data_IF_776926054816
#
_entry.id   IF_776926054816
#
_cell.length_a   1.000
_cell.length_b   1.000
_cell.length_c   1.000
_cell.angle_alpha   90.00
_cell.angle_beta   90.00
_cell.angle_gamma   90.00
#
_symmetry.space_group_name_H-M   'P 1'
#
loop_
_entity.id
_entity.type
_entity.pdbx_description
1 polymer ?
#
# COMPACT_ATOMS: atom_id res chain seq x y z
N UNK A 1 -89.25 -21.25 -25.54
CA UNK A 1 -88.61 -22.47 -25.94
C UNK A 1 -87.02 -22.70 -25.02
N UNK A 2 -87.02 -23.66 -23.87
CA UNK A 2 -85.78 -24.18 -23.14
C UNK A 2 -84.50 -23.66 -23.11
N UNK A 3 -84.05 -23.65 -22.07
CA UNK A 3 -82.95 -23.10 -21.64
C UNK A 3 -82.34 -23.98 -21.01
N UNK A 4 -81.14 -25.16 -20.97
CA UNK A 4 -80.62 -25.60 -20.31
C UNK A 4 -78.92 -24.83 -20.58
N UNK A 5 -77.97 -25.17 -19.48
CA UNK A 5 -77.63 -26.33 -18.81
C UNK A 5 -76.73 -25.75 -17.62
N UNK A 6 -77.00 -26.26 -16.26
CA UNK A 6 -76.35 -26.34 -15.46
C UNK A 6 -74.38 -26.21 -15.33
N UNK A 7 -73.62 -25.03 -14.70
CA UNK A 7 -72.85 -25.22 -13.29
C UNK A 7 -71.58 -26.10 -13.98
N UNK A 8 -70.59 -25.38 -13.11
CA UNK A 8 -69.51 -25.46 -12.30
C UNK A 8 -69.05 -24.68 -11.79
N UNK A 9 -67.83 -24.17 -10.94
CA UNK A 9 -67.26 -24.35 -10.18
C UNK A 9 -66.14 -23.84 -10.21
N UNK A 10 -65.82 -22.36 -9.89
CA UNK A 10 -64.55 -22.74 -9.07
C UNK A 10 -63.53 -21.85 -9.66
N UNK A 11 -62.54 -20.72 -8.93
CA UNK A 11 -62.20 -20.45 -7.47
C UNK A 11 -61.58 -19.32 -7.58
N UNK A 12 -61.37 -18.77 -6.09
CA UNK A 12 -61.60 -17.03 -5.89
C UNK A 12 -59.81 -17.16 -6.30
N UNK A 13 -59.84 -15.61 -6.92
CA UNK A 13 -58.39 -14.77 -6.94
C UNK A 13 -58.88 -13.73 -5.68
N UNK A 14 -57.97 -13.91 -4.74
CA UNK A 14 -57.18 -12.89 -4.11
C UNK A 14 -56.16 -12.00 -4.28
N UNK A 15 -56.04 -11.08 -4.70
CA UNK A 15 -54.88 -10.31 -5.56
C UNK A 15 -54.12 -9.92 -4.36
N UNK A 16 -53.36 -10.52 -3.79
CA UNK A 16 -52.08 -9.72 -3.45
C UNK A 16 -50.92 -8.95 -3.92
N UNK A 17 -51.01 -7.63 -3.44
CA UNK A 17 -49.76 -6.81 -4.43
C UNK A 17 -48.71 -6.85 -3.41
N UNK A 18 -48.34 -7.74 -3.59
CA UNK A 18 -46.60 -7.58 -3.36
C UNK A 18 -45.63 -6.64 -4.03
N UNK A 19 -45.24 -5.57 -3.44
CA UNK A 19 -44.47 -4.74 -4.07
C UNK A 19 -43.10 -5.19 -3.59
N UNK A 20 -41.88 -5.92 -4.79
CA UNK A 20 -41.02 -6.08 -4.50
C UNK A 20 -39.64 -4.68 -4.96
N UNK A 21 -38.95 -4.63 -3.19
CA UNK A 21 -38.42 -3.27 -3.56
C UNK A 21 -37.04 -3.80 -4.12
N UNK A 22 -36.67 -2.74 -5.03
CA UNK A 22 -35.59 -2.80 -5.77
C UNK A 22 -34.54 -2.72 -5.03
N UNK A 23 -33.64 -3.33 -4.26
CA UNK A 23 -32.56 -3.12 -3.45
C UNK A 23 -31.24 -2.25 -4.52
N UNK A 24 -30.87 -1.51 -4.37
CA UNK A 24 -30.00 -0.64 -5.29
C UNK A 24 -28.71 -1.60 -4.41
N UNK A 25 -27.84 -2.40 -5.09
CA UNK A 25 -26.46 -2.67 -4.29
C UNK A 25 -25.86 -1.38 -4.37
N UNK A 26 -25.45 -0.81 -3.82
CA UNK A 26 -24.38 0.55 -3.78
C UNK A 26 -23.36 0.18 -4.41
N UNK A 27 -23.00 0.65 -5.01
CA UNK A 27 -21.15 0.07 -5.94
C UNK A 27 -20.41 -0.09 -4.33
N UNK A 28 -20.19 -0.88 -4.67
CA UNK A 28 -18.81 -1.14 -3.52
C UNK A 28 -17.64 0.22 -4.52
N UNK A 29 -17.18 1.03 -3.63
CA UNK A 29 -16.19 1.49 -4.20
C UNK A 29 -14.92 0.55 -4.36
N UNK A 30 -14.88 -0.09 -5.14
CA UNK A 30 -13.36 -1.12 -5.59
C UNK A 30 -12.56 0.24 -5.87
N UNK A 31 -11.34 0.18 -4.70
CA UNK A 31 -9.87 0.84 -4.85
C UNK A 31 -9.57 1.26 -6.11
N UNK A 32 -9.89 2.40 -7.01
CA UNK A 32 -9.72 2.54 -8.20
C UNK A 32 -8.22 2.28 -8.49
N UNK A 33 -7.86 1.07 -9.50
CA UNK A 33 -6.75 0.79 -9.30
C UNK A 33 -6.18 1.52 -10.87
N UNK A 34 -5.66 2.61 -10.62
CA UNK A 34 -4.82 3.39 -11.81
C UNK A 34 -3.93 2.41 -12.37
N UNK A 35 -4.05 1.88 -13.32
CA UNK A 35 -2.62 1.33 -14.79
C UNK A 35 -1.44 2.02 -14.65
N UNK A 36 -2.18 3.22 -14.98
CA UNK A 36 -0.60 4.13 -15.10
C UNK A 36 -1.08 6.20 -15.15
N UNK A 37 -0.28 7.13 -15.00
CA UNK A 37 -0.81 8.00 -14.66
C UNK A 37 -0.86 8.84 -13.18
N UNK A 38 -0.12 8.01 -12.57
CA UNK A 38 0.27 8.54 -10.87
C UNK A 38 1.42 8.49 -10.66
N UNK A 39 1.21 9.36 -9.49
CA UNK A 39 2.69 9.63 -8.45
C UNK A 39 2.99 8.30 -7.89
N UNK A 40 4.63 8.51 -7.47
CA UNK A 40 5.04 7.88 -6.57
C UNK A 40 5.13 8.43 -5.32
N UNK A 41 5.05 7.69 -4.07
CA UNK A 41 5.17 8.34 -3.33
C UNK A 41 6.30 7.32 -2.30
N UNK A 42 7.36 8.19 -1.84
CA UNK A 42 8.12 8.16 -0.78
C UNK A 42 7.95 7.82 0.02
N UNK A 43 8.69 6.40 1.05
CA UNK A 43 8.29 6.18 2.51
C UNK A 43 9.64 6.33 3.11
N UNK A 44 9.99 6.44 4.44
CA UNK A 44 10.90 6.41 5.52
C UNK A 44 9.67 5.15 6.32
N UNK A 45 10.81 3.99 6.13
CA UNK A 45 10.65 2.57 6.67
C UNK A 45 11.34 2.27 8.17
N UNK A 46 11.98 3.25 8.53
CA UNK A 46 12.73 3.92 10.12
C UNK A 46 14.19 3.56 9.94
N UNK A 47 15.03 3.35 10.71
CA UNK A 47 16.03 3.09 11.44
C UNK A 47 16.57 1.82 11.77
N UNK A 48 18.01 1.50 11.68
CA UNK A 48 18.60 0.30 12.44
C UNK A 48 19.89 1.08 13.27
N UNK A 49 19.99 0.77 14.67
CA UNK A 49 21.17 1.41 15.49
C UNK A 49 22.24 -0.10 14.94
N UNK A 50 23.44 0.86 14.28
CA UNK A 50 24.81 -0.04 14.25
C UNK A 50 25.76 0.04 15.51
N UNK A 51 26.27 -1.38 15.75
CA UNK A 51 27.82 -1.38 16.78
C UNK A 51 28.39 0.02 17.02
N UNK A 52 28.47 0.47 16.06
CA UNK A 52 29.70 1.63 16.49
C UNK A 52 28.82 3.15 16.86
N UNK A 53 27.82 2.83 16.78
CA UNK A 53 26.92 4.13 17.11
C UNK A 53 26.21 4.72 16.58
N UNK A 54 26.82 4.74 14.90
CA UNK A 54 25.93 5.13 13.99
C UNK A 54 24.64 4.46 13.48
N UNK A 55 23.62 5.03 12.78
CA UNK A 55 22.08 4.89 12.73
C UNK A 55 21.70 4.72 11.18
N UNK A 56 21.70 3.65 10.50
CA UNK A 56 21.23 3.06 9.01
C UNK A 56 19.75 3.23 9.17
N UNK A 57 19.51 4.21 8.15
CA UNK A 57 17.93 4.96 7.88
C UNK A 57 17.55 4.48 6.38
N UNK A 58 16.31 3.86 6.79
CA UNK A 58 15.86 3.03 5.43
C UNK A 58 14.82 3.46 4.94
N UNK A 59 14.73 3.19 3.42
CA UNK A 59 13.66 3.91 2.60
C UNK A 59 13.09 3.28 1.87
N UNK A 60 11.97 3.30 1.22
CA UNK A 60 10.83 2.54 0.42
C UNK A 60 10.31 3.38 -0.09
N UNK A 61 9.04 2.95 -1.09
CA UNK A 61 8.23 3.90 -1.94
C UNK A 61 7.00 3.37 -2.41
N UNK A 62 6.05 3.60 -2.90
CA UNK A 62 4.70 3.39 -3.11
C UNK A 62 4.58 3.67 -4.77
N UNK A 63 5.00 2.83 -5.88
CA UNK A 63 4.30 3.42 -7.00
C UNK A 63 2.94 3.10 -7.45
N UNK A 64 1.92 4.20 -7.30
CA UNK A 64 0.29 3.97 -7.30
C UNK A 64 0.04 3.63 -8.58
N UNK A 65 0.82 3.50 -9.37
CA UNK A 65 0.23 2.81 -11.33
C UNK A 65 0.55 1.18 -11.17
N UNK A 66 -0.20 0.36 -11.52
CA UNK A 66 -0.33 -0.88 -11.14
C UNK A 66 0.44 -1.85 -12.93
N UNK A 67 1.02 -0.78 -13.25
CA UNK A 67 1.96 -1.41 -14.50
C UNK A 67 2.36 -0.42 -15.32
N UNK A 68 2.63 0.69 -15.16
CA UNK A 68 3.83 2.44 -15.32
C UNK A 68 5.03 2.24 -14.48
N UNK A 69 6.15 1.80 -15.26
CA UNK A 69 7.24 2.34 -14.50
C UNK A 69 7.23 3.96 -14.88
N UNK A 70 8.36 4.32 -13.70
CA UNK A 70 8.82 5.64 -13.83
C UNK A 70 10.33 5.70 -13.35
N UNK A 71 11.01 6.66 -14.21
CA UNK A 71 12.34 6.49 -14.53
C UNK A 71 12.96 8.37 -14.06
N UNK A 72 13.26 8.35 -13.10
CA UNK A 72 13.79 9.77 -12.51
C UNK A 72 15.09 10.09 -12.13
N UNK A 73 16.06 10.44 -12.56
CA UNK A 73 17.53 10.99 -12.31
C UNK A 73 17.53 11.55 -10.95
N UNK A 74 18.67 11.43 -10.45
CA UNK A 74 19.18 12.04 -9.24
C UNK A 74 19.31 13.33 -9.66
N UNK A 75 18.87 14.24 -8.73
CA UNK A 75 18.68 15.96 -9.20
C UNK A 75 17.27 16.45 -8.61
N UNK A 76 16.89 17.48 -9.01
CA UNK A 76 15.77 18.54 -8.68
C UNK A 76 14.56 18.20 -8.04
N UNK A 77 14.60 16.63 -9.19
CA UNK A 77 12.85 15.95 -8.92
C UNK A 77 12.99 14.86 -7.90
N UNK A 78 14.76 14.75 -7.89
CA UNK A 78 14.98 13.10 -7.27
C UNK A 78 16.55 13.34 -5.99
N UNK A 79 16.14 13.86 -4.81
CA UNK A 79 17.07 13.92 -4.30
C UNK A 79 17.08 13.86 -2.41
N UNK A 80 18.08 13.61 -2.21
CA UNK A 80 17.85 13.76 -0.65
C UNK A 80 18.58 15.37 -0.10
N UNK A 81 18.44 15.56 1.31
CA UNK A 81 19.06 16.25 1.94
C UNK A 81 18.83 16.20 3.67
N UNK A 82 19.67 16.76 4.51
CA UNK A 82 21.13 17.10 4.04
C UNK A 82 21.87 15.91 3.73
N UNK A 83 23.19 16.54 3.01
CA UNK A 83 24.31 16.14 2.67
C UNK A 83 23.91 16.06 1.12
N UNK A 84 25.03 15.10 0.60
CA UNK A 84 24.58 14.87 -1.00
C UNK A 84 23.60 15.03 -1.39
N UNK A 85 23.19 15.00 -2.71
CA UNK A 85 21.83 14.79 -3.04
C UNK A 85 21.76 13.30 -3.79
N UNK A 86 22.71 12.34 -3.90
CA UNK A 86 22.79 11.15 -4.69
C UNK A 86 23.46 10.35 -3.03
N UNK A 87 22.09 9.58 -2.56
CA UNK A 87 22.61 8.77 -1.55
C UNK A 87 22.58 7.03 -1.25
N UNK A 88 22.21 7.15 -2.87
CA UNK A 88 22.04 6.11 -3.16
C UNK A 88 20.15 5.50 -3.43
N UNK A 89 19.60 6.62 -4.01
CA UNK A 89 18.21 6.33 -3.86
C UNK A 89 18.10 5.88 -5.35
N UNK A 90 16.82 4.86 -5.51
CA UNK A 90 16.51 4.68 -6.96
C UNK A 90 16.39 5.80 -8.05
N UNK A 91 16.18 5.17 -8.92
CA UNK A 91 16.23 6.20 -10.03
C UNK A 91 14.95 6.04 -11.03
N UNK A 92 14.81 4.34 -10.70
CA UNK A 92 13.96 3.53 -11.62
C UNK A 92 12.73 2.64 -10.76
N UNK A 93 11.51 3.48 -10.84
CA UNK A 93 10.35 2.87 -10.03
C UNK A 93 9.06 1.79 -10.57
N UNK A 94 9.46 1.13 -10.05
CA UNK A 94 8.85 -0.37 -10.92
C UNK A 94 7.46 -0.55 -10.18
N UNK A 95 6.24 -0.70 -10.33
CA UNK A 95 5.23 -0.25 -10.06
C UNK A 95 5.32 -1.18 -8.50
N UNK A 96 3.59 -1.04 -7.76
CA UNK A 96 3.07 -1.11 -6.26
C UNK A 96 4.43 -0.84 -5.34
N UNK A 97 4.50 -1.49 -4.22
CA UNK A 97 5.14 -1.10 -3.21
C UNK A 97 6.35 -1.96 -2.97
N UNK A 98 7.48 -1.29 -3.55
CA UNK A 98 9.01 -1.51 -2.80
C UNK A 98 9.51 -1.20 -1.71
N UNK A 99 9.53 -1.82 -0.62
CA UNK A 99 10.21 -1.74 0.39
C UNK A 99 11.34 -1.53 0.62
N UNK A 100 11.97 -1.23 1.69
CA UNK A 100 13.40 -0.92 1.89
C UNK A 100 14.12 -1.04 1.07
N UNK A 101 14.09 -0.54 -0.11
CA UNK A 101 15.30 0.03 -1.28
C UNK A 101 16.34 0.54 -1.24
N UNK A 102 16.29 1.23 0.11
CA UNK A 102 18.13 1.77 0.11
C UNK A 102 18.20 2.42 1.38
N UNK A 103 19.29 2.54 1.36
CA UNK A 103 19.59 2.89 2.77
C UNK A 103 20.73 3.78 3.04
N UNK A 104 20.38 4.99 4.46
CA UNK A 104 21.61 5.88 4.28
C UNK A 104 21.97 5.67 5.60
N UNK A 105 23.51 5.92 5.93
CA UNK A 105 24.00 5.97 6.92
C UNK A 105 24.17 7.29 7.79
N UNK A 106 24.10 7.16 8.65
CA UNK A 106 23.99 8.78 9.71
C UNK A 106 24.78 8.67 10.65
N UNK A 107 25.67 9.31 11.12
CA UNK A 107 26.53 9.61 12.26
C UNK A 107 25.78 9.36 14.01
N UNK A 108 26.55 9.01 14.51
CA UNK A 108 26.31 8.56 15.92
C UNK A 108 25.47 9.71 16.33
N UNK A 109 25.53 11.02 16.09
CA UNK A 109 25.33 12.21 16.85
C UNK A 109 24.21 13.11 16.23
N UNK A 110 23.73 11.96 15.18
CA UNK A 110 22.52 12.84 13.94
C UNK A 110 21.20 13.32 14.73
N UNK A 111 21.47 14.44 14.73
CA UNK A 111 20.14 15.25 15.62
C UNK A 111 19.67 16.11 14.31
N UNK A 112 19.86 15.50 12.95
CA UNK A 112 18.47 16.73 12.18
C UNK A 112 17.35 15.42 11.47
N UNK A 113 17.19 15.76 9.93
CA UNK A 113 16.29 15.38 9.49
C UNK A 113 16.07 14.66 8.11
N UNK A 114 16.99 13.44 7.64
CA UNK A 114 16.85 13.31 6.53
C UNK A 114 15.66 13.25 5.46
N UNK A 115 15.25 14.23 4.23
CA UNK A 115 14.18 14.32 3.79
C UNK A 115 15.04 14.01 2.31
N UNK A 116 14.06 12.51 1.71
CA UNK A 116 13.89 12.31 0.44
C UNK A 116 12.74 12.91 -0.51
N UNK A 117 13.30 13.59 -1.15
CA UNK A 117 12.38 14.67 -2.19
C UNK A 117 11.91 14.14 -3.28
N UNK A 118 11.00 13.89 -4.13
CA UNK A 118 10.37 12.59 -4.90
C UNK A 118 9.43 13.76 -5.83
N UNK A 119 9.82 14.21 -7.72
CA UNK A 119 8.46 14.73 -7.82
C UNK A 119 8.47 14.01 -8.95
N UNK A 120 7.20 13.23 -9.32
CA UNK A 120 6.69 12.81 -10.04
C UNK A 120 5.50 12.72 -10.74
N UNK A 121 4.83 12.75 -12.17
CA UNK A 121 3.85 13.08 -12.48
C UNK A 121 3.37 14.29 -12.35
N UNK A 122 4.12 15.17 -12.04
CA UNK A 122 3.66 16.74 -11.62
C UNK A 122 3.44 16.97 -10.48
N UNK A 123 3.49 15.82 -8.99
CA UNK A 123 3.41 15.83 -8.19
C UNK A 123 4.52 15.64 -6.97
N UNK A 124 4.63 16.59 -6.14
CA UNK A 124 6.18 16.14 -5.38
C UNK A 124 6.03 15.68 -4.37
N UNK A 125 5.97 14.98 -3.56
CA UNK A 125 6.24 14.49 -2.24
C UNK A 125 7.24 13.86 -1.60
N UNK A 126 7.36 13.51 -0.27
CA UNK A 126 8.60 13.33 0.45
C UNK A 126 8.53 12.33 1.61
N UNK A 127 9.37 11.72 1.73
CA UNK A 127 9.66 10.63 3.15
C UNK A 127 10.65 11.82 4.23
N UNK A 128 10.09 11.60 4.86
CA UNK A 128 11.03 12.55 6.50
C UNK A 128 11.38 11.46 6.98
N UNK A 129 12.78 11.43 7.03
CA UNK A 129 13.90 10.88 8.04
C UNK A 129 14.35 10.92 9.22
N UNK A 130 13.30 10.31 10.29
CA UNK A 130 14.04 10.83 11.85
C UNK A 130 14.37 9.80 12.27
N UNK A 131 14.61 10.24 13.81
CA UNK A 131 15.36 9.07 15.00
C UNK A 131 14.78 8.71 15.93
N UNK A 132 13.13 9.15 15.77
CA UNK A 132 12.48 8.31 16.79
C UNK A 132 11.91 7.25 17.41
N UNK A 133 12.20 6.97 18.37
CA UNK A 133 12.38 5.87 19.11
C UNK A 133 11.18 4.71 18.59
N UNK A 134 9.78 5.20 18.50
CA UNK A 134 8.78 4.34 17.53
C UNK A 134 9.19 3.97 16.15
N UNK A 135 10.39 4.65 15.32
CA UNK A 135 10.65 4.45 13.96
C UNK A 135 11.86 3.09 14.04
N UNK A 136 12.37 3.00 15.47
CA UNK A 136 13.58 2.11 15.52
C UNK A 136 12.90 0.51 15.05
N UNK A 137 13.79 -0.13 13.67
CA UNK A 137 13.37 -0.52 12.69
C UNK A 137 13.85 -2.34 13.96
N UNK A 138 13.68 -3.17 14.83
CA UNK A 138 14.06 -4.37 15.48
C UNK A 138 14.11 -5.56 14.01
N UNK A 139 15.02 -6.45 14.33
CA UNK A 139 14.75 -7.43 13.22
C UNK A 139 13.94 -8.35 13.28
N UNK A 140 12.86 -7.79 14.04
CA UNK A 140 11.54 -9.01 14.08
C UNK A 140 10.53 -8.17 13.11
N UNK A 141 10.39 -7.08 13.25
CA UNK A 141 9.62 -6.07 12.37
C UNK A 141 9.78 -6.25 10.69
N UNK A 142 11.32 -6.27 10.69
CA UNK A 142 12.08 -6.93 8.95
C UNK A 142 11.66 -8.21 8.62
N UNK A 143 11.80 -9.00 9.62
CA UNK A 143 11.71 -10.74 9.46
C UNK A 143 10.07 -10.79 8.87
N UNK A 144 9.24 -10.39 9.98
CA UNK A 144 7.93 -9.91 9.77
C UNK A 144 7.03 -9.53 8.76
N UNK A 145 7.51 -8.27 8.58
CA UNK A 145 7.18 -7.60 7.44
C UNK A 145 7.48 -7.76 5.88
N UNK A 146 8.72 -8.90 5.71
CA UNK A 146 9.18 -9.55 4.60
C UNK A 146 8.23 -10.91 4.27
N UNK A 147 7.61 -11.22 5.18
CA UNK A 147 7.05 -12.71 5.06
C UNK A 147 7.97 -14.16 5.15
N UNK A 148 8.77 -13.80 5.85
CA UNK A 148 10.01 -14.63 6.52
C UNK A 148 9.77 -15.48 7.67
N UNK A 149 8.99 -14.98 8.53
CA UNK A 149 7.79 -15.97 9.62
C UNK A 149 6.55 -16.93 8.34
N UNK A 150 7.46 -17.76 7.42
CA UNK A 150 6.13 -18.66 7.10
C UNK A 150 5.56 -19.61 8.36
N UNK A 151 4.07 -19.51 8.27
CA UNK A 151 3.38 -20.17 9.46
C UNK A 151 3.84 -22.00 9.41
N UNK A 152 4.64 -22.17 9.92
CA UNK A 152 5.13 -23.54 9.80
C UNK A 152 6.30 -24.10 9.95
N UNK A 153 6.96 -23.99 11.51
CA UNK A 153 8.17 -24.79 11.62
C UNK A 153 7.24 -26.12 12.73
N UNK A 154 6.49 -26.71 11.94
CA UNK A 154 6.00 -28.14 13.28
C UNK A 154 7.56 -28.90 13.18
N UNK A 155 8.16 -28.74 13.97
CA UNK A 155 9.11 -29.39 14.24
C UNK A 155 8.88 -31.03 14.97
N UNK A 156 9.19 -32.00 14.07
CA UNK A 156 8.76 -33.63 13.81
C UNK A 156 9.87 -34.27 14.66
N UNK A 157 8.90 -33.74 15.74
CA UNK A 157 10.00 -34.12 17.08
C UNK A 157 9.46 -34.43 18.74
N UNK A 158 8.17 -34.57 18.32
CA UNK A 158 7.60 -35.63 19.70
C UNK A 158 6.71 -36.25 19.24
N UNK A 159 7.09 -37.53 19.60
CA UNK A 159 6.06 -38.54 19.44
C UNK A 159 5.89 -39.31 20.48
#
# INVERSE_FOLDING_TARGET
MIGGSQVTRGCIAITALVCLALVNPGDGEAQLSYQSGQNVSPAYEGWIQNEDGSKTMVFGYMNRNWSEELNVPVGKDNFLSPGLEDQGQPTHFRPRRNRFVFKVRVPADFDEELVWTLTTDGKTEHAYGTLGIDQALDDIVIASETGALGVGSSTADVR
#
